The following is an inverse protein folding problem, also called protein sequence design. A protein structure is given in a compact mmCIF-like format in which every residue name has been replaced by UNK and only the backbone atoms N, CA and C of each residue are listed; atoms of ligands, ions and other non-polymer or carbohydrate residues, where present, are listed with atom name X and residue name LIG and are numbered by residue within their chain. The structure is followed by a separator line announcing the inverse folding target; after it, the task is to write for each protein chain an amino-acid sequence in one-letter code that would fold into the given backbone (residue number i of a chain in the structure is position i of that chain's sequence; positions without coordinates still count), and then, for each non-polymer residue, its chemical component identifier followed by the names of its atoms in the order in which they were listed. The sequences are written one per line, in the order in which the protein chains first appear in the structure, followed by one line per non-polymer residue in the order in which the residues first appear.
data_IF_465813813554
#
_entry.id   IF_465813813554
#
_cell.length_a   1.000
_cell.length_b   1.000
_cell.length_c   1.000
_cell.angle_alpha   90.00
_cell.angle_beta   90.00
_cell.angle_gamma   90.00
#
_symmetry.space_group_name_H-M   'P 1'
#
loop_
_entity.id
_entity.type
_entity.pdbx_description
1 polymer ?
#
# COMPACT_ATOMS: atom_id res chain seq x y z
N UNK A 1 22.26 1.56 -33.28
CA UNK A 1 21.54 0.59 -31.77
C UNK A 1 22.25 0.35 -30.70
N UNK A 2 24.04 0.47 -30.36
CA UNK A 2 24.51 1.12 -28.85
C UNK A 2 24.05 2.48 -28.53
N UNK A 3 24.13 3.58 -28.66
CA UNK A 3 23.21 4.89 -28.12
C UNK A 3 21.71 4.88 -27.94
N UNK A 4 20.73 4.15 -28.28
CA UNK A 4 19.55 3.70 -27.86
C UNK A 4 19.35 3.44 -27.09
N UNK A 5 20.02 2.19 -27.14
CA UNK A 5 19.55 0.84 -25.64
C UNK A 5 20.47 2.04 -24.26
N UNK A 6 21.38 2.55 -24.87
CA UNK A 6 21.98 3.20 -23.79
C UNK A 6 21.31 4.56 -22.92
N UNK A 7 20.40 5.09 -23.96
CA UNK A 7 19.02 5.99 -23.82
C UNK A 7 18.02 5.07 -22.99
N UNK A 8 17.33 4.36 -23.29
CA UNK A 8 16.35 3.55 -22.73
C UNK A 8 17.06 2.93 -21.34
N UNK A 9 17.92 2.62 -20.70
CA UNK A 9 18.68 2.58 -19.75
C UNK A 9 18.84 3.50 -18.95
N UNK A 10 19.19 4.27 -18.90
CA UNK A 10 19.54 5.57 -18.51
C UNK A 10 18.26 6.47 -18.16
N UNK A 11 16.76 6.42 -19.07
CA UNK A 11 15.89 6.79 -18.44
C UNK A 11 14.89 5.77 -17.68
N UNK A 12 15.24 4.64 -18.01
CA UNK A 12 14.52 3.60 -16.70
C UNK A 12 14.84 3.90 -15.67
N UNK A 13 16.59 3.80 -15.46
CA UNK A 13 17.09 4.05 -13.73
C UNK A 13 16.94 5.63 -13.52
N UNK A 14 16.72 6.73 -14.36
CA UNK A 14 15.93 7.80 -13.90
C UNK A 14 14.79 7.87 -13.42
N UNK A 15 13.77 7.14 -14.51
CA UNK A 15 12.10 6.45 -13.60
C UNK A 15 11.87 6.14 -12.64
N UNK A 16 12.96 4.69 -11.96
CA UNK A 16 13.13 3.89 -11.40
C UNK A 16 13.54 5.07 -10.07
N UNK A 17 14.69 5.74 -9.86
CA UNK A 17 15.06 7.04 -9.27
C UNK A 17 13.87 7.63 -8.94
N UNK A 18 13.12 8.22 -9.65
CA UNK A 18 12.05 8.84 -9.26
C UNK A 18 11.35 8.52 -8.71
N UNK A 19 10.14 7.67 -8.81
CA UNK A 19 9.74 6.43 -8.33
C UNK A 19 9.63 6.52 -7.26
N UNK A 20 11.34 5.80 -6.55
CA UNK A 20 11.35 5.54 -5.59
C UNK A 20 11.60 7.06 -4.54
N UNK A 21 12.44 8.23 -5.36
CA UNK A 21 12.07 9.44 -4.39
C UNK A 21 10.84 9.71 -4.34
N UNK A 22 9.95 9.31 -5.13
CA UNK A 22 8.26 10.02 -4.97
C UNK A 22 7.69 9.10 -3.78
N UNK A 23 8.02 8.27 -3.68
CA UNK A 23 7.18 7.57 -2.43
C UNK A 23 7.74 7.68 -1.05
N UNK A 24 9.13 7.92 -0.90
CA UNK A 24 9.74 8.32 0.30
C UNK A 24 9.26 9.74 0.26
N UNK A 25 9.55 10.83 -0.76
CA UNK A 25 8.83 12.22 0.09
C UNK A 25 7.34 12.43 0.17
N UNK A 26 6.47 11.15 -0.38
CA UNK A 26 5.47 11.10 -0.12
C UNK A 26 4.87 10.95 1.48
N UNK A 27 5.90 9.86 1.76
CA UNK A 27 5.86 9.07 3.02
C UNK A 27 6.04 10.16 3.94
N UNK A 28 7.11 11.03 3.85
CA UNK A 28 7.60 12.09 4.29
C UNK A 28 6.50 13.25 4.86
N UNK A 29 5.96 13.67 3.53
CA UNK A 29 4.74 14.74 4.00
C UNK A 29 3.23 14.58 4.72
N UNK A 30 3.46 12.79 4.14
CA UNK A 30 2.17 12.22 5.13
C UNK A 30 2.20 11.83 6.50
N UNK A 31 3.69 12.13 6.89
CA UNK A 31 3.80 12.76 7.91
C UNK A 31 3.75 13.93 8.55
N UNK A 32 3.44 14.77 8.33
CA UNK A 32 2.76 15.72 8.99
C UNK A 32 1.59 15.77 9.16
N UNK A 33 0.79 15.69 7.98
CA UNK A 33 -0.57 15.63 8.10
C UNK A 33 -1.21 14.12 7.29
N UNK A 34 -2.74 14.06 7.89
CA UNK A 34 -3.50 12.94 7.26
C UNK A 34 -3.44 13.10 5.83
N UNK A 35 -3.60 12.21 5.01
CA UNK A 35 -3.30 12.25 3.33
C UNK A 35 -4.84 12.69 2.80
N UNK A 36 -4.85 13.55 2.43
CA UNK A 36 -6.28 13.45 1.31
C UNK A 36 -6.70 12.75 0.42
N UNK A 37 -6.11 12.43 -0.22
CA UNK A 37 -6.23 11.97 -1.12
C UNK A 37 -5.05 10.23 -1.37
N UNK A 38 -5.58 8.96 -1.54
CA UNK A 38 -4.78 8.12 -1.75
C UNK A 38 -4.79 7.71 -3.38
N UNK A 39 -4.32 6.80 -4.32
CA UNK A 39 -4.38 5.93 -5.17
C UNK A 39 -5.95 5.29 -5.02
N UNK A 40 -5.42 4.37 -4.19
CA UNK A 40 -6.74 3.49 -3.55
C UNK A 40 -8.23 3.95 -3.48
N UNK A 41 -8.17 5.56 -2.49
CA UNK A 41 -9.54 6.11 -2.42
C UNK A 41 -9.50 6.93 -4.19
N UNK A 42 -8.75 7.14 -5.20
CA UNK A 42 -9.32 7.75 -6.19
C UNK A 42 -9.88 6.51 -7.02
N UNK A 43 -9.22 5.24 -7.02
CA UNK A 43 -9.77 4.35 -7.72
C UNK A 43 -11.04 3.48 -7.32
N UNK A 44 -11.30 4.07 -5.75
CA UNK A 44 -12.39 3.57 -5.01
C UNK A 44 -13.41 4.16 -5.92
N UNK A 45 -13.15 5.82 -6.14
CA UNK A 45 -14.18 7.05 -6.24
C UNK A 45 -14.72 6.59 -7.90
N UNK A 46 -13.88 6.44 -8.57
CA UNK A 46 -13.68 6.12 -10.20
C UNK A 46 -14.71 4.36 -10.43
N UNK A 47 -14.59 3.33 -9.78
CA UNK A 47 -15.07 2.33 -9.97
C UNK A 47 -16.49 2.19 -9.12
N UNK A 48 -16.46 3.49 -8.48
CA UNK A 48 -18.58 3.25 -8.16
C UNK A 48 -18.54 4.97 -7.60
N UNK A 49 -19.06 5.56 -9.33
CA UNK A 49 -19.07 6.54 -9.35
C UNK A 49 -20.70 7.19 -8.37
N UNK A 50 -21.60 6.21 -8.27
CA UNK A 50 -23.05 6.43 -8.10
C UNK A 50 -22.84 6.05 -6.61
N UNK A 51 -21.74 5.27 -5.96
CA UNK A 51 -21.75 5.36 -3.96
C UNK A 51 -21.51 7.19 -4.24
N UNK A 52 -22.01 6.60 -2.07
CA UNK A 52 -22.14 8.28 -1.16
C UNK A 52 -20.55 8.65 -1.55
N UNK A 53 -20.36 9.69 -1.45
CA UNK A 53 -18.90 10.41 -1.64
C UNK A 53 -18.52 9.81 -0.40
N UNK A 54 -17.31 9.40 -0.41
CA UNK A 54 -16.34 8.98 0.44
C UNK A 54 -16.12 9.92 1.54
N UNK A 55 -16.76 9.63 2.78
CA UNK A 55 -16.26 10.46 3.91
C UNK A 55 -15.17 10.18 4.94
N UNK A 56 -14.05 10.31 5.77
CA UNK A 56 -13.34 10.06 5.85
C UNK A 56 -12.89 11.35 7.53
N UNK A 57 -12.88 10.86 8.52
CA UNK A 57 -12.25 11.48 9.83
C UNK A 57 -11.22 11.02 10.37
N UNK A 58 -9.88 11.41 10.05
CA UNK A 58 -8.68 11.17 10.67
C UNK A 58 -8.63 11.44 12.85
N UNK A 59 -8.62 10.08 12.98
CA UNK A 59 -8.38 10.55 14.29
C UNK A 59 -7.17 9.34 14.86
N UNK A 60 -6.64 10.43 15.79
CA UNK A 60 -5.45 9.58 16.51
C UNK A 60 -5.71 7.86 17.04
N UNK A 61 -5.13 7.29 17.03
CA UNK A 61 -5.17 5.71 17.45
C UNK A 61 -5.83 5.56 19.16
N UNK A 62 -5.43 6.26 19.88
CA UNK A 62 -6.29 6.50 21.22
C UNK A 62 -7.20 7.06 21.18
N UNK A 63 -8.65 7.37 20.07
CA UNK A 63 -9.68 7.69 20.14
C UNK A 63 -10.66 6.45 19.18
N UNK A 64 -9.52 6.06 18.91
CA UNK A 64 -10.22 4.37 18.40
C UNK A 64 -10.51 3.58 19.60
N UNK A 65 -11.88 2.86 19.63
CA UNK A 65 -12.14 1.93 20.45
C UNK A 65 -11.23 0.59 19.84
N UNK A 66 -10.41 0.18 21.18
CA UNK A 66 -9.77 -0.69 20.92
C UNK A 66 -10.52 -1.98 20.65
N UNK A 67 -11.37 -2.05 20.93
CA UNK A 67 -12.16 -3.62 20.33
C UNK A 67 -12.42 -3.41 18.76
N UNK A 68 -12.80 -1.84 18.00
CA UNK A 68 -12.46 -1.96 16.43
C UNK A 68 -11.04 -2.08 15.74
N UNK A 69 -9.71 -1.90 16.68
CA UNK A 69 -8.22 -2.11 15.80
C UNK A 69 -8.15 -3.64 16.35
N UNK A 70 -9.03 -4.31 16.83
CA UNK A 70 -9.09 -6.12 17.21
C UNK A 70 -9.14 -6.47 16.33
N UNK A 71 -10.77 -5.89 15.82
CA UNK A 71 -11.37 -6.34 14.94
C UNK A 71 -10.57 -6.35 13.33
N UNK A 72 -10.29 -5.62 13.14
CA UNK A 72 -9.51 -4.74 12.42
C UNK A 72 -8.38 -5.62 11.52
N UNK A 73 -7.85 -6.29 13.12
CA UNK A 73 -6.58 -6.92 12.91
C UNK A 73 -6.86 -8.13 12.08
N UNK A 74 -7.62 -8.64 13.21
CA UNK A 74 -8.42 -9.96 13.14
C UNK A 74 -8.62 -10.38 11.59
N UNK A 75 -9.75 -9.30 11.40
CA UNK A 75 -9.82 -9.44 9.74
C UNK A 75 -9.40 -9.00 8.93
N UNK A 76 -7.78 -8.42 8.62
CA UNK A 76 -7.24 -8.13 7.51
C UNK A 76 -5.76 -8.91 7.45
N UNK A 77 -5.39 -9.10 8.88
CA UNK A 77 -3.82 -9.13 9.07
C UNK A 77 -4.05 -9.89 10.50
N UNK A 78 -4.18 -11.07 10.84
CA UNK A 78 -4.30 -11.98 11.80
C UNK A 78 -3.04 -11.88 12.88
N UNK A 79 -1.93 -11.40 12.20
CA UNK A 79 -0.46 -11.87 13.32
C UNK A 79 -0.13 -11.03 12.35
N UNK A 80 -0.22 -9.66 12.26
CA UNK A 80 0.57 -8.71 12.54
C UNK A 80 1.14 -7.84 13.30
N UNK A 81 0.81 -8.79 14.60
CA UNK A 81 1.53 -8.05 15.77
C UNK A 81 2.83 -9.24 15.91
N UNK A 82 2.96 -9.91 15.25
CA UNK A 82 3.70 -11.32 15.18
C UNK A 82 4.69 -11.19 13.80
N UNK A 83 4.47 -9.58 12.99
CA UNK A 83 6.10 -9.89 12.35
C UNK A 83 6.29 -8.49 12.30
N UNK A 84 7.19 -8.30 11.60
CA UNK A 84 8.02 -6.98 11.30
C UNK A 84 7.67 -6.23 9.72
N UNK A 85 6.33 -6.37 9.01
CA UNK A 85 5.45 -6.27 7.82
C UNK A 85 5.02 -7.21 6.84
N UNK A 86 6.53 -7.78 6.78
CA UNK A 86 5.53 -8.95 5.81
C UNK A 86 6.00 -10.58 7.00
N UNK A 87 4.05 -11.10 6.38
CA UNK A 87 4.10 -12.57 7.10
C UNK A 87 4.64 -13.29 5.52
N UNK A 88 5.91 -13.66 6.08
CA UNK A 88 6.60 -14.73 5.31
C UNK A 88 5.81 -16.30 5.45
N UNK A 89 5.37 -15.94 6.20
CA UNK A 89 4.77 -17.19 6.72
C UNK A 89 3.35 -17.71 5.80
N UNK A 90 2.96 -16.88 5.82
CA UNK A 90 1.24 -16.63 4.94
C UNK A 90 1.18 -17.08 4.06
N UNK A 91 2.97 -15.94 3.14
CA UNK A 91 3.08 -16.17 1.77
C UNK A 91 3.40 -16.85 1.21
N UNK A 92 4.64 -17.90 1.96
CA UNK A 92 5.01 -19.31 1.84
C UNK A 92 4.01 -20.47 1.57
N UNK A 93 3.19 -20.46 2.66
CA UNK A 93 1.52 -21.36 2.95
C UNK A 93 0.92 -20.95 1.45
N UNK A 94 0.96 -20.31 0.58
CA UNK A 94 -0.23 -19.35 -0.34
C UNK A 94 0.61 -20.36 -1.27
N UNK A 95 2.06 -19.87 -1.72
CA UNK A 95 2.72 -20.04 -2.59
C UNK A 95 2.68 -21.33 -2.93
N UNK A 96 2.97 -22.86 -2.29
CA UNK A 96 3.41 -23.97 -1.37
C UNK A 96 2.00 -24.33 -2.26
N UNK A 97 1.09 -23.97 -1.95
CA UNK A 97 -0.48 -24.26 -2.39
C UNK A 97 -1.03 -24.38 -3.81
N UNK A 98 -0.58 -23.10 -3.90
CA UNK A 98 -0.63 -23.24 -5.64
C UNK A 98 0.32 -23.81 -6.92
N UNK A 99 1.31 -24.12 -5.48
CA UNK A 99 2.08 -24.92 -6.44
C UNK A 99 1.99 -26.52 -5.97
N UNK A 100 0.77 -26.79 -5.80
CA UNK A 100 0.32 -28.55 -5.48
C UNK A 100 -1.33 -28.43 -6.39
N UNK A 101 -1.82 -27.20 -6.59
CA UNK A 101 -2.43 -27.25 -6.86
C UNK A 101 -2.88 -26.87 -8.89
N UNK A 102 -1.20 -26.06 -9.19
CA UNK A 102 -1.47 -26.11 -10.24
C UNK A 102 -1.05 -27.44 -11.71
#
# INVERSE_FOLDING_TARGET
MLRTAGAILLAAAVAGLVFGLSAVVSVALYRAGPPTHTPLMILRAAQRPDAFPARWQWRPLERISPHLVRAAIAAEDSRFCSHNGFDWQAIRQVLKTLEETG
#
